data_IF_543040244484
#
_entry.id   IF_543040244484
#
_cell.length_a   1.000
_cell.length_b   1.000
_cell.length_c   1.000
_cell.angle_alpha   90.00
_cell.angle_beta   90.00
_cell.angle_gamma   90.00
#
_symmetry.space_group_name_H-M   'P 1'
#
loop_
_entity.id
_entity.type
_entity.pdbx_description
1 polymer ?
#
# COMPACT_ATOMS: atom_id res chain seq x y z
N UNK A 1 23.60 24.89 -33.41
CA UNK A 1 21.68 24.03 -32.95
C UNK A 1 22.14 24.08 -31.33
N UNK A 2 21.33 24.20 -30.66
CA UNK A 2 21.29 24.62 -29.05
C UNK A 2 20.78 23.13 -29.13
N UNK A 3 21.28 22.28 -28.21
CA UNK A 3 20.74 21.14 -28.18
C UNK A 3 19.98 21.23 -26.83
N UNK A 4 18.13 20.78 -27.04
CA UNK A 4 17.50 21.02 -26.06
C UNK A 4 17.99 20.22 -24.55
N UNK A 5 17.77 20.50 -23.13
CA UNK A 5 17.58 19.96 -22.33
C UNK A 5 16.96 18.72 -22.52
N UNK A 6 17.36 17.10 -22.28
CA UNK A 6 16.43 16.25 -22.21
C UNK A 6 15.64 16.43 -21.02
N UNK A 7 14.37 17.25 -20.75
CA UNK A 7 13.49 16.65 -19.79
C UNK A 7 13.52 15.29 -19.42
N UNK A 8 13.98 14.78 -18.31
CA UNK A 8 13.85 13.92 -17.83
C UNK A 8 11.83 13.95 -17.14
N UNK A 9 11.34 13.46 -17.64
CA UNK A 9 10.11 12.58 -17.60
C UNK A 9 10.07 11.73 -16.40
N UNK A 10 9.62 12.54 -15.13
CA UNK A 10 9.97 11.82 -14.14
C UNK A 10 8.30 10.25 -14.64
N UNK A 11 8.89 9.10 -14.18
CA UNK A 11 7.36 8.38 -14.48
C UNK A 11 6.07 8.65 -13.58
N UNK A 12 5.00 8.68 -14.13
CA UNK A 12 3.51 8.55 -13.30
C UNK A 12 3.82 7.70 -12.13
N UNK A 13 2.83 8.21 -11.26
CA UNK A 13 3.21 7.70 -9.63
C UNK A 13 2.30 6.17 -9.78
N UNK A 14 3.14 5.40 -9.40
CA UNK A 14 2.35 4.22 -9.35
C UNK A 14 1.03 3.67 -8.59
N UNK A 15 0.16 2.96 -9.69
CA UNK A 15 -1.37 3.10 -9.29
C UNK A 15 -1.54 1.95 -7.97
N UNK A 16 -2.90 2.38 -7.14
CA UNK A 16 -2.88 1.84 -5.96
C UNK A 16 -3.24 -0.11 -5.85
N UNK A 17 -2.52 -1.15 -5.22
CA UNK A 17 -2.32 -2.43 -5.31
C UNK A 17 -4.11 -2.96 -5.89
N UNK A 18 -4.39 -3.93 -6.87
CA UNK A 18 -5.66 -4.66 -6.94
C UNK A 18 -5.75 -5.38 -5.73
N UNK A 19 -6.98 -5.86 -5.88
CA UNK A 19 -7.27 -7.35 -4.95
C UNK A 19 -7.51 -7.59 -3.78
N UNK A 20 -7.38 -6.32 -2.85
CA UNK A 20 -7.26 -6.28 -1.36
C UNK A 20 -7.85 -7.07 -0.94
N UNK A 21 -7.79 -8.22 0.02
CA UNK A 21 -8.23 -9.35 0.31
C UNK A 21 -7.99 -9.10 1.87
N UNK A 22 -9.26 -9.47 2.84
CA UNK A 22 -8.22 -9.61 4.36
C UNK A 22 -9.49 -10.93 4.97
N UNK A 23 -9.06 -11.25 5.51
CA UNK A 23 -9.46 -13.15 6.34
C UNK A 23 -8.73 -13.07 7.52
N UNK A 24 -9.75 -12.60 8.64
CA UNK A 24 -9.77 -13.14 9.86
C UNK A 24 -9.57 -14.64 10.35
N UNK A 25 -8.29 -14.84 11.26
CA UNK A 25 -8.52 -16.24 11.62
C UNK A 25 -8.24 -16.57 12.93
N UNK A 26 -7.78 -17.40 13.98
CA UNK A 26 -7.60 -17.62 15.36
C UNK A 26 -5.90 -17.28 15.46
N UNK A 27 -5.34 -17.31 14.66
CA UNK A 27 -3.77 -16.92 14.45
C UNK A 27 -3.10 -15.50 14.09
N UNK A 28 -4.63 -14.72 13.91
CA UNK A 28 -4.34 -13.31 13.05
C UNK A 28 -4.96 -12.79 11.45
N UNK A 29 -4.73 -11.86 11.25
CA UNK A 29 -5.40 -11.15 10.17
C UNK A 29 -4.58 -11.32 9.19
N UNK A 30 -4.87 -11.84 7.86
CA UNK A 30 -4.11 -12.43 6.72
C UNK A 30 -4.85 -11.20 5.56
N UNK A 31 -3.40 -10.51 5.12
CA UNK A 31 -3.93 -9.19 4.00
C UNK A 31 -3.58 -10.24 3.18
N UNK A 32 -3.59 -9.74 1.71
CA UNK A 32 -2.90 -9.78 0.33
C UNK A 32 -3.55 -9.00 -0.73
N UNK A 33 -3.01 -9.17 -1.48
CA UNK A 33 -2.88 -8.10 -2.63
C UNK A 33 -2.23 -8.45 -4.15
N UNK A 34 -2.21 -7.75 -5.09
CA UNK A 34 -2.10 -8.19 -6.44
C UNK A 34 -0.63 -7.08 -6.16
N UNK A 35 0.22 -7.70 -6.36
CA UNK A 35 1.55 -7.28 -6.76
C UNK A 35 1.80 -5.88 -7.83
N UNK A 36 2.35 -5.12 -7.51
CA UNK A 36 2.35 -3.90 -8.39
C UNK A 36 3.60 -4.72 -9.71
N UNK A 37 3.34 -3.65 -10.58
CA UNK A 37 4.23 -4.27 -11.90
C UNK A 37 5.51 -3.61 -11.91
N UNK A 38 5.99 -2.34 -10.54
CA UNK A 38 6.55 -1.56 -10.69
C UNK A 38 7.88 -2.63 -10.15
N UNK A 39 8.84 -2.61 -10.80
CA UNK A 39 10.28 -2.92 -9.64
C UNK A 39 10.74 -2.37 -8.87
N UNK A 40 11.20 -3.09 -8.09
CA UNK A 40 11.82 -2.39 -6.39
C UNK A 40 10.70 -2.05 -5.82
N UNK A 41 9.21 -2.35 -6.28
CA UNK A 41 8.31 -1.23 -5.80
C UNK A 41 8.14 -2.17 -3.98
N UNK A 42 7.88 -0.88 -3.22
CA UNK A 42 7.32 -1.91 -1.41
C UNK A 42 6.11 -1.23 -1.67
N UNK A 43 5.27 -1.43 -0.07
CA UNK A 43 3.85 -1.81 -0.41
C UNK A 43 3.48 -1.22 0.88
N UNK A 44 3.03 -0.18 1.20
CA UNK A 44 2.59 0.87 2.72
C UNK A 44 0.76 0.18 2.98
N UNK A 45 1.06 -0.78 4.44
CA UNK A 45 -0.82 -1.30 3.93
C UNK A 45 -0.88 -0.37 5.80
N UNK A 46 -2.40 0.36 5.54
CA UNK A 46 -2.61 0.95 6.91
C UNK A 46 -4.44 0.40 7.03
N UNK A 47 -4.50 0.17 8.21
CA UNK A 47 -5.75 -0.66 8.75
C UNK A 47 -6.36 0.78 10.03
N UNK A 48 -7.57 0.91 10.06
CA UNK A 48 -8.27 1.52 11.41
C UNK A 48 -9.02 0.90 11.58
N UNK A 49 -10.16 1.24 12.52
CA UNK A 49 -11.26 0.99 12.70
C UNK A 49 -12.59 1.98 12.22
N UNK A 50 -11.82 3.16 11.31
CA UNK A 50 -12.79 4.22 11.08
C UNK A 50 -12.59 4.37 9.84
N UNK A 51 -13.53 4.94 8.94
CA UNK A 51 -13.66 4.72 7.53
C UNK A 51 -12.69 6.32 7.48
N UNK A 52 -11.76 7.40 7.80
CA UNK A 52 -11.33 8.30 7.69
C UNK A 52 -9.90 8.45 7.70
N UNK A 53 -9.31 6.97 8.26
CA UNK A 53 -7.94 6.55 8.65
C UNK A 53 -7.56 7.51 9.71
N UNK A 54 -8.44 8.16 10.02
CA UNK A 54 -7.62 9.48 11.05
C UNK A 54 -6.81 8.75 12.45
N UNK A 55 -7.65 7.62 13.14
CA UNK A 55 -6.75 6.77 14.02
C UNK A 55 -6.01 5.28 13.41
N UNK A 56 -4.96 5.35 13.00
CA UNK A 56 -3.97 3.91 12.46
C UNK A 56 -4.44 2.68 13.53
N UNK A 57 -4.40 1.48 13.13
CA UNK A 57 -4.27 0.49 14.14
C UNK A 57 -2.94 -0.04 13.53
N UNK A 58 -2.59 0.31 12.51
CA UNK A 58 -1.84 -0.41 11.81
C UNK A 58 -1.38 0.83 10.54
N UNK A 59 0.12 0.97 10.54
CA UNK A 59 1.01 1.25 9.92
C UNK A 59 1.86 0.71 9.24
N UNK A 60 2.70 -0.25 8.27
CA UNK A 60 3.77 -0.94 7.88
C UNK A 60 3.92 -1.09 6.65
N UNK A 61 5.23 -1.23 6.58
CA UNK A 61 6.02 -1.06 5.36
C UNK A 61 6.27 -2.23 4.95
N UNK A 62 6.36 -3.25 3.55
CA UNK A 62 6.69 -4.07 3.23
C UNK A 62 7.26 -4.20 1.87
N UNK A 63 7.72 -5.59 1.44
CA UNK A 63 8.23 -5.57 -0.27
C UNK A 63 7.26 -6.51 -0.46
N UNK A 64 6.59 -7.36 0.46
CA UNK A 64 5.71 -8.98 0.29
C UNK A 64 4.51 -8.31 -0.45
N UNK A 65 3.86 -9.02 -1.51
CA UNK A 65 2.50 -8.43 -1.70
C UNK A 65 0.92 -9.32 -0.50
N UNK A 66 1.84 -9.15 0.59
CA UNK A 66 0.65 -9.73 1.61
C UNK A 66 1.41 -10.54 2.84
N UNK A 67 0.94 -10.43 3.71
CA UNK A 67 1.60 -11.50 4.99
C UNK A 67 0.26 -11.60 6.16
N UNK A 68 1.00 -12.61 7.08
CA UNK A 68 -0.18 -12.23 8.37
C UNK A 68 0.34 -11.70 9.42
N UNK A 69 -0.49 -10.07 9.86
CA UNK A 69 -0.53 -9.45 11.04
C UNK A 69 -1.15 -9.80 11.99
N UNK A 70 -0.34 -9.16 13.08
CA UNK A 70 -1.64 -8.99 14.35
C UNK A 70 -2.92 -8.83 14.09
N UNK A 71 -3.92 -9.40 14.27
CA UNK A 71 -5.36 -8.80 13.76
C UNK A 71 -5.68 -7.95 14.91
N UNK A 72 -5.97 -6.42 14.84
CA UNK A 72 -5.98 -5.56 16.01
C UNK A 72 -7.50 -6.34 16.62
N UNK A 73 -7.86 -6.03 17.72
CA UNK A 73 -8.52 -6.48 19.05
C UNK A 73 -9.87 -5.25 19.33
N UNK A 74 -10.28 -6.07 17.92
CA UNK A 74 -11.73 -5.49 17.61
C UNK A 74 -12.40 -5.32 16.13
N UNK A 75 -13.59 -5.35 16.28
CA UNK A 75 -14.49 -6.32 15.14
C UNK A 75 -14.22 -5.05 13.55
N UNK A 76 -14.79 -4.49 12.90
CA UNK A 76 -15.09 -4.21 11.75
C UNK A 76 -13.61 -3.59 11.33
N UNK A 77 -13.20 -3.18 10.62
CA UNK A 77 -11.42 -2.83 10.25
C UNK A 77 -11.52 -2.55 8.54
N UNK A 78 -11.44 -1.23 8.15
CA UNK A 78 -10.79 -0.87 7.25
C UNK A 78 -9.45 -1.01 7.06
N UNK A 79 -8.98 -1.07 5.59
CA UNK A 79 -7.61 -1.63 4.99
C UNK A 79 -7.40 -0.44 3.36
N UNK A 80 -6.01 0.01 3.43
CA UNK A 80 -5.69 0.38 2.25
C UNK A 80 -4.63 0.10 2.40
N UNK A 81 -4.08 0.16 0.68
CA UNK A 81 -2.84 -0.07 0.86
C UNK A 81 -2.27 0.69 -0.44
N UNK A 82 -1.31 0.89 -0.44
CA UNK A 82 0.18 1.88 -1.70
C UNK A 82 0.97 1.47 -1.90
N UNK A 83 1.43 1.34 -3.14
CA UNK A 83 2.75 1.21 -3.57
C UNK A 83 3.54 2.27 -3.09
N UNK A 84 4.51 1.95 -3.05
CA UNK A 84 6.25 3.05 -2.72
C UNK A 84 6.82 2.50 -4.24
N UNK A 85 7.29 3.40 -4.98
CA UNK A 85 8.40 3.19 -5.55
C UNK A 85 9.84 2.79 -5.29
N UNK A 86 10.59 2.56 -6.08
CA UNK A 86 11.97 2.03 -5.95
C UNK A 86 13.04 3.59 -5.09
N UNK A 87 12.13 4.57 -5.69
CA UNK A 87 12.80 6.11 -5.35
C UNK A 87 12.31 6.06 -3.79
N UNK A 88 11.35 5.25 -2.91
CA UNK A 88 10.97 5.90 -2.18
C UNK A 88 9.88 6.63 -2.09
N UNK A 89 9.01 6.89 -3.21
CA UNK A 89 7.54 8.14 -3.25
C UNK A 89 6.31 6.94 -3.54
N UNK A 90 5.88 7.44 -2.13
CA UNK A 90 4.85 7.37 -2.30
C UNK A 90 3.40 7.22 -3.04
N UNK A 91 3.00 6.09 -4.10
CA UNK A 91 1.53 6.97 -4.96
C UNK A 91 0.36 6.95 -4.06
N UNK A 92 -0.15 7.61 -4.72
CA UNK A 92 -1.49 8.54 -4.24
C UNK A 92 -2.28 7.35 -2.96
N UNK A 93 -2.92 8.32 -2.25
CA UNK A 93 -3.53 7.61 -0.84
C UNK A 93 -4.80 6.92 -1.97
N UNK A 94 -5.22 5.87 -1.78
CA UNK A 94 -6.62 5.50 -2.08
C UNK A 94 -7.71 5.79 -1.10
N UNK A 95 -8.81 6.15 -1.76
CA UNK A 95 -9.72 6.32 -0.78
C UNK A 95 -10.46 5.21 -0.38
N UNK A 96 -11.41 5.69 0.77
CA UNK A 96 -12.71 4.07 0.87
C UNK A 96 -13.37 4.36 0.15
#
# INVERSE_FOLDING_TARGET
SPERPLQRIDPPPPAPPAGLTLRASDDGLWVSWQPSPVPGARYQLQLSAQPDFATLLLDQTTAEPGTQWAAPSGGLCHARVRVIDAQGRPGPRPPL
#
